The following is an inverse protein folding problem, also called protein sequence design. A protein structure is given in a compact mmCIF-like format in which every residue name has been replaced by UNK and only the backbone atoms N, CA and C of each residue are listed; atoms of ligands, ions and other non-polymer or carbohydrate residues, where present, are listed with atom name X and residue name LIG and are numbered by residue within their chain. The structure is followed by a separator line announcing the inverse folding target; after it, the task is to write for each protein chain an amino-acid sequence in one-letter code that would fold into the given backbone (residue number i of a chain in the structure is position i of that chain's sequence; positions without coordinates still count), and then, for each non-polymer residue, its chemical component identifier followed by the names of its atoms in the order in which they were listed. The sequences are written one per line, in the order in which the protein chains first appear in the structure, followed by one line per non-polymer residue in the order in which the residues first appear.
data_IF_936991417242
#
_entry.id   IF_936991417242
#
_cell.length_a   1.000
_cell.length_b   1.000
_cell.length_c   1.000
_cell.angle_alpha   90.00
_cell.angle_beta   90.00
_cell.angle_gamma   90.00
#
_symmetry.space_group_name_H-M   'P 1'
#
loop_
_entity.id
_entity.type
_entity.pdbx_description
1 polymer ?
#
# COMPACT_ATOMS: atom_id res chain seq x y z
N UNK A 1 5.01 22.98 9.20
CA UNK A 1 3.66 22.36 7.44
C UNK A 1 5.05 21.41 7.13
N UNK A 2 4.37 19.90 6.86
CA UNK A 2 5.21 19.05 6.57
C UNK A 2 5.02 19.36 4.60
N UNK A 3 6.35 19.59 4.10
CA UNK A 3 6.15 20.29 2.72
C UNK A 3 6.47 18.60 1.96
N UNK A 4 4.86 18.54 1.14
CA UNK A 4 5.05 17.36 0.57
C UNK A 4 5.87 17.64 -0.62
N UNK A 5 6.68 16.80 -1.49
CA UNK A 5 7.21 16.89 -2.56
C UNK A 5 7.44 16.01 -3.40
N UNK A 6 7.40 16.02 -4.92
CA UNK A 6 8.11 14.61 -5.59
C UNK A 6 8.90 14.21 -5.86
N UNK A 7 8.90 12.98 -5.41
CA UNK A 7 10.29 12.22 -5.11
C UNK A 7 10.30 10.95 -6.28
N UNK A 8 11.78 10.95 -6.43
CA UNK A 8 11.74 8.97 -7.22
C UNK A 8 11.22 8.10 -6.36
N UNK A 9 10.27 7.20 -7.31
CA UNK A 9 9.64 5.82 -6.48
C UNK A 9 10.86 5.29 -6.16
N UNK A 10 11.11 3.97 -4.81
CA UNK A 10 11.57 3.12 -4.83
C UNK A 10 11.68 2.59 -6.26
N UNK A 11 12.81 1.46 -6.27
CA UNK A 11 13.21 1.40 -7.71
C UNK A 11 12.59 -0.16 -8.08
N UNK A 12 12.62 -1.16 -6.89
CA UNK A 12 11.81 -2.22 -7.10
C UNK A 12 10.30 -1.43 -7.44
N UNK A 13 9.62 -0.25 -6.99
CA UNK A 13 8.29 -0.48 -7.38
C UNK A 13 8.16 0.06 -8.79
N UNK A 14 9.24 1.12 -9.01
CA UNK A 14 9.43 1.38 -10.58
C UNK A 14 9.32 0.31 -11.52
N UNK A 15 9.99 -0.72 -10.97
CA UNK A 15 9.93 -2.30 -12.19
C UNK A 15 9.15 -2.81 -11.74
N UNK A 16 8.15 -3.08 -10.77
CA UNK A 16 6.63 -3.54 -10.97
C UNK A 16 5.79 -2.89 -11.42
N UNK A 17 5.93 -1.62 -11.79
CA UNK A 17 5.02 -0.81 -12.97
C UNK A 17 5.53 -1.12 -14.09
N UNK A 18 6.65 -1.76 -14.55
CA UNK A 18 7.06 -1.64 -15.65
C UNK A 18 6.88 -3.19 -16.36
N UNK A 19 6.44 -4.25 -15.43
CA UNK A 19 6.41 -5.48 -15.16
C UNK A 19 4.81 -5.55 -15.47
N UNK A 20 4.26 -4.56 -14.40
CA UNK A 20 2.48 -5.12 -14.37
C UNK A 20 2.11 -3.31 -14.42
N UNK A 21 2.21 -3.18 -15.52
CA UNK A 21 1.77 -1.57 -16.00
C UNK A 21 0.16 -1.65 -14.98
N UNK A 22 -1.06 -2.53 -15.66
CA UNK A 22 -2.18 -2.24 -15.37
C UNK A 22 -2.49 -1.79 -13.55
N UNK A 23 -1.70 -2.10 -12.76
CA UNK A 23 -1.38 -1.96 -11.48
C UNK A 23 -1.10 -0.78 -11.40
N UNK A 24 -0.43 0.10 -12.09
CA UNK A 24 0.13 1.40 -12.17
C UNK A 24 -0.56 2.56 -12.80
N UNK A 25 -2.28 2.15 -13.24
CA UNK A 25 -3.19 3.28 -14.10
C UNK A 25 -4.15 3.56 -12.99
N UNK A 26 -4.19 4.89 -14.01
CA UNK A 26 -4.99 5.25 -13.03
C UNK A 26 -6.47 4.72 -13.48
N UNK A 27 -7.59 3.84 -12.14
CA UNK A 27 -8.74 3.64 -12.26
C UNK A 27 -9.25 4.14 -11.24
N UNK A 28 -10.65 4.30 -12.05
CA UNK A 28 -11.80 4.54 -11.09
C UNK A 28 -11.92 5.97 -10.59
N UNK A 29 -13.01 6.52 -9.63
CA UNK A 29 -13.46 7.89 -9.25
C UNK A 29 -11.95 8.44 -8.60
N UNK A 30 -12.10 9.50 -8.31
CA UNK A 30 -11.15 10.18 -7.53
C UNK A 30 -11.32 9.84 -5.82
N UNK A 31 -10.30 10.08 -5.07
CA UNK A 31 -10.10 9.91 -3.51
C UNK A 31 -10.47 11.08 -2.82
N UNK A 32 -10.59 11.70 -1.55
CA UNK A 32 -11.51 10.69 -0.69
C UNK A 32 -12.94 10.01 -0.78
N UNK A 33 -12.85 8.46 -0.68
CA UNK A 33 -14.44 7.60 -0.63
C UNK A 33 -14.42 7.96 0.70
N UNK A 34 -16.34 7.47 0.79
CA UNK A 34 -16.70 7.67 1.93
C UNK A 34 -16.54 6.21 2.60
N UNK A 35 -16.29 5.73 3.05
CA UNK A 35 -16.32 4.71 4.39
C UNK A 35 -17.50 3.95 4.47
N UNK A 36 -18.10 3.95 3.56
CA UNK A 36 -19.75 2.63 4.21
C UNK A 36 -19.49 1.26 4.69
N UNK A 37 -20.06 0.59 5.34
CA UNK A 37 -20.21 -0.42 6.25
C UNK A 37 -19.50 -1.41 5.58
N UNK A 38 -20.23 -1.59 4.71
CA UNK A 38 -19.65 -2.61 3.18
C UNK A 38 -18.36 -2.37 2.92
N UNK A 39 -17.49 -1.75 2.47
CA UNK A 39 -16.33 -1.05 2.55
C UNK A 39 -15.34 -1.38 3.04
N UNK A 40 -15.59 -0.75 4.87
CA UNK A 40 -15.31 -0.95 5.86
C UNK A 40 -14.68 -3.14 6.26
N UNK A 41 -16.39 -3.39 5.76
CA UNK A 41 -16.20 -4.90 6.12
C UNK A 41 -14.90 -5.30 4.97
N UNK A 42 -15.50 -4.80 3.77
CA UNK A 42 -14.00 -5.74 3.15
C UNK A 42 -12.91 -5.17 2.94
N UNK A 43 -12.56 -3.89 3.20
CA UNK A 43 -10.85 -3.52 3.25
C UNK A 43 -10.44 -4.64 4.35
N UNK A 44 -11.36 -4.91 5.63
CA UNK A 44 -10.94 -5.92 7.09
C UNK A 44 -10.65 -7.41 6.27
N UNK A 45 -11.69 -7.41 5.61
CA UNK A 45 -11.59 -8.63 5.22
C UNK A 45 -10.70 -9.58 4.15
N UNK A 46 -10.19 -8.35 3.03
CA UNK A 46 -8.99 -7.97 2.13
C UNK A 46 -7.78 -8.42 2.90
N UNK A 47 -7.30 -7.81 3.85
CA UNK A 47 -5.83 -7.55 4.90
C UNK A 47 -5.93 -8.53 5.76
N UNK A 48 -7.52 -9.08 6.60
CA UNK A 48 -7.01 -10.39 7.01
C UNK A 48 -6.52 -11.67 5.77
N UNK A 49 -7.14 -11.81 4.94
CA UNK A 49 -7.09 -12.62 4.09
C UNK A 49 -5.67 -13.05 3.47
N UNK A 50 -5.39 -11.57 3.11
CA UNK A 50 -3.58 -11.48 2.14
C UNK A 50 -2.92 -11.74 3.76
N UNK A 51 -3.00 -11.10 5.12
CA UNK A 51 -2.27 -11.66 5.79
C UNK A 51 -2.10 -13.26 6.17
N UNK A 52 -3.10 -13.97 5.94
CA UNK A 52 -3.69 -15.11 6.17
C UNK A 52 -2.42 -16.14 5.11
N UNK A 53 -2.87 -15.47 3.57
CA UNK A 53 -2.43 -16.80 2.34
C UNK A 53 -1.56 -16.29 1.75
N UNK A 54 -0.64 -15.50 2.01
CA UNK A 54 0.93 -15.31 2.11
C UNK A 54 1.96 -15.36 3.69
N UNK A 55 3.20 -16.55 3.05
CA UNK A 55 3.39 -16.31 4.15
C UNK A 55 4.92 -15.45 3.95
N UNK A 56 5.27 -15.00 5.11
CA UNK A 56 5.86 -13.90 5.43
C UNK A 56 7.61 -14.64 4.73
N UNK A 57 8.73 -14.55 4.05
CA UNK A 57 9.61 -14.75 3.70
C UNK A 57 10.61 -13.60 2.85
N UNK A 58 11.78 -12.70 3.26
CA UNK A 58 12.41 -12.24 3.01
C UNK A 58 12.88 -12.24 1.48
N UNK A 59 13.01 -11.45 0.97
CA UNK A 59 13.88 -11.58 -0.43
C UNK A 59 15.16 -11.70 -0.70
N UNK A 60 15.34 -12.52 -1.99
CA UNK A 60 17.19 -12.95 -1.67
C UNK A 60 17.90 -11.99 -1.40
N UNK A 61 19.01 -12.13 -0.84
CA UNK A 61 19.68 -10.77 -0.22
C UNK A 61 20.76 -9.64 -0.71
N UNK A 62 20.38 -10.06 -2.24
CA UNK A 62 20.79 -9.05 -3.94
C UNK A 62 19.58 -8.37 -4.00
N UNK A 63 18.45 -8.46 -3.50
CA UNK A 63 17.41 -7.81 -4.42
C UNK A 63 16.27 -7.43 -3.40
N UNK A 64 15.54 -6.51 -4.07
CA UNK A 64 14.13 -6.21 -3.92
C UNK A 64 13.33 -6.41 -5.10
N UNK A 65 12.13 -7.24 -4.74
CA UNK A 65 11.84 -7.78 -5.92
C UNK A 65 10.06 -7.44 -5.10
N UNK A 66 9.24 -6.56 -5.84
CA UNK A 66 8.16 -5.79 -5.68
C UNK A 66 7.04 -7.07 -6.33
N UNK A 67 6.25 -7.86 -6.28
CA UNK A 67 5.04 -8.51 -7.13
C UNK A 67 3.76 -8.51 -5.84
N UNK A 68 2.92 -8.33 -6.78
CA UNK A 68 1.32 -8.90 -6.54
C UNK A 68 0.92 -10.09 -7.00
N UNK A 69 0.51 -11.05 -5.68
CA UNK A 69 -0.56 -12.04 -5.95
C UNK A 69 0.52 -13.27 -5.78
N UNK A 70 1.07 -12.90 -4.35
CA UNK A 70 2.20 -14.16 -4.22
C UNK A 70 1.89 -14.82 -3.15
N UNK A 71 2.44 -16.22 -2.88
CA UNK A 71 1.82 -16.93 -1.75
C UNK A 71 2.99 -16.37 -0.46
N UNK A 72 4.08 -16.04 -1.33
CA UNK A 72 4.96 -15.65 -0.11
C UNK A 72 6.12 -14.78 -0.44
N UNK A 73 6.47 -13.81 0.22
CA UNK A 73 6.99 -12.66 0.36
C UNK A 73 7.20 -11.67 1.58
N UNK A 74 7.26 -10.42 1.42
CA UNK A 74 7.74 -9.61 2.69
C UNK A 74 7.07 -8.71 2.49
N UNK A 75 7.04 -7.20 2.97
CA UNK A 75 6.15 -6.50 3.56
C UNK A 75 5.44 -5.74 2.21
N UNK A 76 5.96 -5.63 1.20
CA UNK A 76 5.17 -4.49 -0.27
C UNK A 76 5.05 -5.54 -0.80
N UNK A 77 5.17 -7.21 -0.86
CA UNK A 77 4.24 -7.71 -1.57
C UNK A 77 2.51 -7.80 -1.29
N UNK A 78 2.76 -7.87 0.45
CA UNK A 78 1.10 -8.16 1.32
C UNK A 78 0.87 -6.89 0.56
N UNK A 79 1.05 -5.30 0.52
CA UNK A 79 1.00 -3.99 0.52
C UNK A 79 0.19 -4.08 -1.13
N UNK A 80 1.26 -4.80 -2.10
CA UNK A 80 0.32 -5.04 -3.24
C UNK A 80 -0.48 -5.67 -3.61
N UNK A 81 -0.41 -6.85 -3.39
CA UNK A 81 -1.59 -7.96 -3.39
C UNK A 81 -2.45 -7.44 -2.45
N UNK A 82 -2.86 -6.86 -1.53
CA UNK A 82 -4.03 -5.74 -0.90
C UNK A 82 -4.50 -5.27 -1.68
N UNK A 83 -3.56 -4.27 -2.06
CA UNK A 83 -4.07 -3.07 -3.55
C UNK A 83 -3.92 -3.85 -4.79
N UNK A 84 -3.86 -4.86 -5.05
CA UNK A 84 -4.57 -5.33 -6.21
C UNK A 84 -5.96 -6.35 -6.13
N UNK A 85 -6.44 -7.03 -5.34
CA UNK A 85 -7.38 -7.25 -4.80
C UNK A 85 -8.62 -6.55 -4.21
N UNK A 86 -7.97 -4.88 -4.13
CA UNK A 86 -9.14 -3.68 -3.63
C UNK A 86 -9.23 -3.24 -5.62
N UNK A 87 -8.72 -2.86 -6.12
CA UNK A 87 -8.45 -2.72 -7.73
C UNK A 87 -9.29 -3.36 -8.59
N UNK A 88 -9.49 -4.78 -8.36
CA UNK A 88 -9.83 -6.18 -9.08
C UNK A 88 -11.54 -5.70 -8.73
N UNK A 89 -11.78 -5.48 -7.43
CA UNK A 89 -13.25 -5.14 -6.97
C UNK A 89 -13.57 -3.80 -7.01
N UNK A 90 -12.61 -2.66 -8.23
CA UNK A 90 -13.36 -1.57 -8.04
C UNK A 90 -12.82 -0.26 -7.58
N UNK A 91 -12.10 -0.42 -6.48
CA UNK A 91 -11.45 0.68 -6.23
C UNK A 91 -10.87 1.81 -6.75
N UNK A 92 -10.85 2.75 -6.49
CA UNK A 92 -10.02 4.31 -7.08
C UNK A 92 -8.73 3.60 -6.76
N UNK A 93 -7.49 3.71 -7.47
CA UNK A 93 -6.72 3.90 -7.43
C UNK A 93 -6.11 4.71 -6.63
N UNK A 94 -6.57 6.07 -6.65
CA UNK A 94 -6.45 7.54 -6.20
C UNK A 94 -6.73 6.62 -4.78
N UNK A 95 -7.37 6.20 -3.85
CA UNK A 95 -7.53 5.99 -2.52
C UNK A 95 -6.55 4.80 -2.20
N UNK A 96 -5.88 3.62 -3.09
CA UNK A 96 -5.21 2.89 -2.74
C UNK A 96 -3.88 3.03 -3.39
N UNK A 97 -2.90 3.69 -2.01
CA UNK A 97 -1.48 4.37 -1.97
C UNK A 97 -0.77 3.56 -1.68
N UNK A 98 0.46 2.90 -1.95
CA UNK A 98 1.57 1.91 -1.27
C UNK A 98 2.46 3.81 -0.54
N UNK A 99 3.15 3.14 0.79
CA UNK A 99 3.55 3.79 1.35
C UNK A 99 5.13 3.02 2.19
N UNK A 100 6.10 3.52 2.14
CA UNK A 100 7.18 3.28 2.37
C UNK A 100 7.75 4.08 3.95
N UNK A 101 7.84 3.31 4.51
CA UNK A 101 8.12 3.99 6.93
C UNK A 101 9.57 2.77 7.14
N UNK A 102 9.36 3.27 8.58
CA UNK A 102 10.36 2.62 9.13
C UNK A 102 9.51 2.32 10.30
N UNK A 103 10.01 1.42 10.97
CA UNK A 103 9.20 0.03 12.56
C UNK A 103 9.77 1.03 13.46
N UNK A 104 9.20 1.00 14.48
CA UNK A 104 10.32 1.62 15.77
C UNK A 104 11.26 1.57 15.91
N UNK A 105 11.54 0.04 15.68
CA UNK A 105 12.86 -0.54 15.72
C UNK A 105 13.80 -0.36 14.35
N UNK A 106 13.18 0.67 13.53
CA UNK A 106 13.72 1.49 12.75
C UNK A 106 14.15 0.37 11.28
N UNK A 107 13.35 -0.92 11.14
CA UNK A 107 13.15 -1.53 10.06
C UNK A 107 12.29 -1.05 8.83
N UNK A 108 12.95 -0.93 7.11
CA UNK A 108 12.23 -0.54 6.41
C UNK A 108 11.30 -1.40 6.53
N UNK A 109 10.19 -0.80 5.91
CA UNK A 109 8.53 -1.31 5.66
C UNK A 109 7.89 -1.13 4.80
N UNK A 110 7.24 -1.49 4.11
CA UNK A 110 6.06 -0.98 3.32
C UNK A 110 4.53 -1.53 3.86
N UNK A 111 3.65 -0.73 3.46
CA UNK A 111 2.28 -0.81 3.71
C UNK A 111 0.88 -0.15 3.14
N UNK A 112 -0.29 -0.52 2.70
CA UNK A 112 -0.84 -0.17 1.87
C UNK A 112 -1.43 0.55 3.24
N UNK A 113 -1.77 2.30 2.17
CA UNK A 113 -3.02 3.36 2.41
C UNK A 113 -3.76 3.67 1.87
N UNK A 114 -5.22 3.41 2.82
CA UNK A 114 -6.37 3.98 2.05
C UNK A 114 -6.86 5.19 2.57
N UNK A 115 -7.32 5.92 1.30
CA UNK A 115 -7.66 6.97 1.54
C UNK A 115 -9.50 7.57 1.55
N UNK A 116 -9.38 7.80 2.92
CA UNK A 116 -11.10 8.07 2.67
C UNK A 116 -11.38 9.44 3.45
N UNK A 117 -12.70 9.73 3.42
CA UNK A 117 -13.35 11.14 4.10
C UNK A 117 -12.84 11.11 5.48
N UNK A 118 -13.20 9.73 6.42
CA UNK A 118 -12.92 9.67 7.46
C UNK A 118 -11.32 9.84 8.06
N UNK A 119 -10.29 9.77 7.10
CA UNK A 119 -8.73 10.01 7.08
C UNK A 119 -8.20 8.81 6.57
N UNK A 120 -6.78 8.45 6.32
CA UNK A 120 -6.34 7.63 5.83
C UNK A 120 -6.19 6.35 7.14
N UNK A 121 -6.74 5.28 6.15
CA UNK A 121 -6.22 3.73 6.49
C UNK A 121 -5.52 2.93 6.23
N UNK A 122 -4.19 2.24 7.55
CA UNK A 122 -3.40 1.28 6.79
C UNK A 122 -3.61 0.30 6.94
N UNK A 123 -3.14 -0.74 6.07
CA UNK A 123 -3.65 -1.96 5.89
C UNK A 123 -2.33 -2.62 6.18
N UNK A 124 -1.10 -3.39 7.27
CA UNK A 124 -0.58 -3.95 7.27
C UNK A 124 -0.14 -5.29 7.66
N UNK A 125 1.41 -5.57 7.14
CA UNK A 125 0.93 -7.61 7.50
C UNK A 125 1.52 -7.57 8.54
N UNK A 126 1.57 -6.85 9.29
CA UNK A 126 2.53 -7.23 10.66
C UNK A 126 0.44 -7.41 11.33
N UNK A 127 -0.21 -6.24 11.33
CA UNK A 127 -2.06 -7.13 12.27
C UNK A 127 -2.91 -7.15 10.85
N UNK A 128 -3.88 -7.55 11.89
CA UNK A 128 -5.21 -7.66 10.68
C UNK A 128 -5.96 -6.52 11.10
N UNK A 129 -5.67 -5.52 12.19
CA UNK A 129 -6.28 -4.17 12.55
C UNK A 129 -5.99 -3.64 11.64
N UNK A 130 -7.08 -2.79 11.26
CA UNK A 130 -6.92 -1.52 10.35
C UNK A 130 -6.72 -0.48 11.41
N UNK A 131 -5.84 -0.08 11.28
CA UNK A 131 -5.31 1.59 11.88
C UNK A 131 -5.19 3.21 11.55
N UNK A 132 -6.02 4.12 12.00
CA UNK A 132 -5.21 5.28 11.29
C UNK A 132 -4.30 5.82 11.01
N UNK A 133 -3.93 6.23 10.15
CA UNK A 133 -2.20 6.56 9.73
C UNK A 133 -2.03 7.12 10.75
N UNK A 134 -2.39 7.65 12.11
CA UNK A 134 -1.49 8.54 12.58
C UNK A 134 -1.27 7.59 13.82
N UNK A 135 -1.84 6.15 13.85
CA UNK A 135 -1.74 5.31 15.08
C UNK A 135 -0.88 3.64 14.61
N UNK A 136 -0.58 4.04 13.30
CA UNK A 136 0.30 2.52 12.52
C UNK A 136 1.42 2.73 13.19
N UNK A 137 2.31 4.21 14.20
CA UNK A 137 3.26 3.97 14.74
C UNK A 137 4.74 3.34 13.63
N UNK A 138 4.31 4.53 12.52
CA UNK A 138 5.43 4.25 11.39
C UNK A 138 6.59 5.88 11.11
N UNK A 139 7.63 5.60 11.08
CA UNK A 139 7.79 6.86 10.84
C UNK A 139 7.94 6.79 8.83
N UNK A 140 7.01 7.58 8.30
CA UNK A 140 6.50 7.79 6.99
C UNK A 140 7.45 8.28 6.08
N UNK A 141 8.56 7.61 5.25
CA UNK A 141 9.55 8.46 4.24
C UNK A 141 9.26 8.21 3.07
N UNK A 142 8.34 7.98 2.19
CA UNK A 142 7.49 8.04 1.09
C UNK A 142 5.66 7.64 0.58
N UNK A 143 5.41 8.21 -0.22
CA UNK A 143 4.19 7.36 -0.48
C UNK A 143 3.87 7.81 -1.86
N UNK A 144 2.89 6.86 -2.36
CA UNK A 144 2.33 7.09 -4.12
C UNK A 144 1.64 8.29 -3.95
N UNK A 145 1.40 9.03 -5.02
CA UNK A 145 0.71 10.13 -5.23
C UNK A 145 -0.17 9.54 -5.66
N UNK A 146 -1.45 10.56 -5.41
CA UNK A 146 -3.23 9.85 -5.23
C UNK A 146 -3.37 10.25 -6.96
N UNK A 147 -2.57 11.38 -7.29
CA UNK A 147 -3.13 11.85 -8.91
C UNK A 147 -2.20 10.52 -9.92
N UNK A 148 -1.19 9.99 -9.66
CA UNK A 148 -0.69 8.97 -10.33
C UNK A 148 0.33 7.71 -9.61
N UNK A 149 -0.54 6.87 -9.70
CA UNK A 149 0.25 5.80 -9.28
C UNK A 149 2.23 5.34 -9.26
N UNK A 150 2.30 5.88 -10.28
CA UNK A 150 3.88 5.82 -10.49
C UNK A 150 4.50 6.60 -10.07
N UNK A 151 4.07 8.14 -9.42
CA UNK A 151 4.51 9.25 -8.89
C UNK A 151 4.68 9.08 -7.19
N UNK A 152 5.33 9.47 -6.74
CA UNK A 152 5.87 9.47 -5.22
C UNK A 152 6.09 10.70 -4.72
N UNK A 153 5.89 10.60 -3.69
CA UNK A 153 5.38 11.84 -2.48
C UNK A 153 6.57 11.73 -1.19
N UNK A 154 7.24 12.91 -0.93
CA UNK A 154 8.39 12.71 0.26
C UNK A 154 7.39 13.84 1.74
N UNK A 155 7.37 13.09 2.01
CA UNK A 155 6.75 14.47 3.66
C UNK A 155 8.01 15.23 4.22
#
# INVERSE_FOLDING_TARGET
MTTVRETIPPFAFAKFCANQSDQCDVRGGQAPISMTKERRLLLQSINAQVNRDIRYTDDPSDKDLWRAGVSAGDCDDYALTKRQRLLDVGWPSSALRVATARTEEGVGHAVLVVSTVEGDFVLDNRTNVMKPWYAARLQWIKIQSQDDPRKWLTF
#
